data_IF_028498705155
#
_entry.id   IF_028498705155
#
_cell.length_a   1.000
_cell.length_b   1.000
_cell.length_c   1.000
_cell.angle_alpha   90.00
_cell.angle_beta   90.00
_cell.angle_gamma   90.00
#
_symmetry.space_group_name_H-M   'P 1'
#
loop_
_entity.id
_entity.type
_entity.pdbx_description
1 polymer ?
#
# COMPACT_ATOMS: atom_id res chain seq x y z
N UNK A 1 13.81 -10.77 9.06
CA UNK A 1 13.25 -9.57 8.56
C UNK A 1 12.14 -9.07 9.48
N UNK A 2 12.33 -7.78 9.46
CA UNK A 2 11.04 -7.17 10.79
C UNK A 2 10.39 -6.50 9.82
N UNK A 3 8.56 -7.15 9.70
CA UNK A 3 8.31 -6.93 8.86
C UNK A 3 6.86 -5.79 9.44
N UNK A 4 6.58 -5.67 10.46
CA UNK A 4 6.06 -4.68 11.90
C UNK A 4 7.04 -3.06 11.84
N UNK A 5 8.20 -3.11 11.14
CA UNK A 5 9.01 -1.84 10.77
C UNK A 5 8.32 -1.96 9.48
N UNK A 6 8.21 -2.64 8.71
CA UNK A 6 7.70 -2.59 7.50
C UNK A 6 6.45 -1.73 6.90
N UNK A 7 5.34 -2.39 7.81
CA UNK A 7 4.06 -1.92 8.10
C UNK A 7 4.27 -0.85 8.96
N UNK A 8 4.87 -0.47 9.63
CA UNK A 8 4.84 0.92 10.14
C UNK A 8 5.45 2.03 9.32
N UNK A 9 6.21 1.82 8.44
CA UNK A 9 6.81 2.66 7.07
C UNK A 9 5.87 2.63 5.93
N UNK A 10 5.16 1.75 5.73
CA UNK A 10 3.84 1.70 5.07
C UNK A 10 2.96 2.55 5.44
N UNK A 11 2.92 2.38 6.74
CA UNK A 11 1.24 2.97 7.55
C UNK A 11 1.47 4.64 7.34
N UNK A 12 2.98 5.17 7.75
CA UNK A 12 3.36 6.78 7.92
C UNK A 12 3.32 7.08 5.97
N UNK A 13 3.89 6.72 5.24
CA UNK A 13 4.19 6.97 3.82
C UNK A 13 2.76 6.75 3.24
N UNK A 14 1.79 5.92 3.40
CA UNK A 14 0.80 6.00 2.79
C UNK A 14 -0.27 6.87 3.61
N UNK A 15 -0.24 7.36 5.24
CA UNK A 15 -0.99 8.24 5.53
C UNK A 15 -0.57 9.51 5.41
N UNK A 16 0.97 10.07 4.95
CA UNK A 16 1.14 11.08 4.37
C UNK A 16 0.70 11.11 2.66
N UNK A 17 1.03 10.01 2.01
CA UNK A 17 0.37 9.83 0.60
C UNK A 17 -1.10 10.78 0.44
N UNK A 18 -2.03 9.76 0.97
CA UNK A 18 -3.13 10.03 1.57
C UNK A 18 -3.54 12.08 1.81
N UNK A 19 -2.73 12.75 2.62
CA UNK A 19 -2.98 13.62 3.58
C UNK A 19 -2.48 14.59 2.10
N UNK A 20 -1.63 14.19 1.39
CA UNK A 20 -0.81 14.90 0.25
C UNK A 20 -2.16 15.25 -0.93
N UNK A 21 -2.94 13.92 -1.32
CA UNK A 21 -3.30 14.18 -2.38
C UNK A 21 -5.01 14.40 -1.74
N UNK A 22 -5.79 14.44 -0.98
CA UNK A 22 -6.85 14.43 -0.29
C UNK A 22 -6.50 15.10 0.97
N UNK A 23 -6.61 16.79 1.14
CA UNK A 23 -6.74 17.47 2.03
C UNK A 23 -8.27 17.90 2.65
N UNK A 24 -9.01 17.35 2.01
CA UNK A 24 -10.27 17.67 2.83
C UNK A 24 -10.62 16.22 3.55
N UNK A 25 -9.45 15.01 3.10
CA UNK A 25 -10.25 13.49 3.99
C UNK A 25 -8.93 13.71 5.11
N UNK A 26 -8.99 14.38 6.04
CA UNK A 26 -7.35 14.79 6.66
C UNK A 26 -8.49 13.71 8.04
N UNK A 27 -10.03 13.76 8.39
CA UNK A 27 -10.44 13.22 9.02
C UNK A 27 -10.53 11.35 9.17
N UNK A 28 -10.60 10.97 7.43
CA UNK A 28 -10.93 9.73 7.25
C UNK A 28 -9.62 8.41 7.01
N UNK A 29 -8.38 9.51 6.47
CA UNK A 29 -7.11 8.89 5.82
C UNK A 29 -6.66 8.08 6.60
N UNK A 30 -6.68 8.50 8.10
CA UNK A 30 -5.98 7.37 8.72
C UNK A 30 -6.70 5.86 9.06
N UNK A 31 -8.27 5.95 8.88
CA UNK A 31 -8.82 4.50 8.76
C UNK A 31 -8.54 3.98 7.47
N UNK A 32 -8.48 5.18 6.05
CA UNK A 32 -8.47 3.98 4.83
C UNK A 32 -7.53 3.49 4.71
N UNK A 33 -6.00 4.23 5.65
CA UNK A 33 -4.56 3.63 5.57
C UNK A 33 -4.92 2.07 6.69
N UNK A 34 -5.17 2.43 7.78
CA UNK A 34 -5.35 0.69 8.36
C UNK A 34 -6.22 -0.03 7.78
N UNK A 35 -7.01 0.02 7.25
CA UNK A 35 -8.43 -0.86 6.62
C UNK A 35 -7.75 -1.58 5.51
N UNK A 36 -6.73 -0.62 4.63
CA UNK A 36 -5.89 -1.10 3.25
C UNK A 36 -4.73 -2.00 4.32
N UNK A 37 -4.18 -1.56 5.03
CA UNK A 37 -2.75 -2.72 5.79
C UNK A 37 -3.14 -3.68 6.39
N UNK A 38 -4.35 -3.80 7.31
CA UNK A 38 -5.04 -4.49 7.91
C UNK A 38 -5.59 -5.83 6.98
N UNK A 39 -6.17 -5.35 6.19
CA UNK A 39 -6.89 -6.13 4.71
C UNK A 39 -6.06 -6.93 3.69
N UNK A 40 -4.37 -6.33 3.64
CA UNK A 40 -3.61 -6.55 2.83
C UNK A 40 -2.15 -7.23 3.53
N UNK A 41 -1.91 -7.18 5.09
CA UNK A 41 -1.00 -7.72 6.19
C UNK A 41 -0.52 -8.85 5.59
N UNK A 42 -1.81 -9.87 5.23
CA UNK A 42 -0.89 -11.59 5.17
C UNK A 42 -0.06 -11.39 3.95
N UNK A 43 -0.94 -11.15 2.71
CA UNK A 43 -0.44 -10.92 1.64
C UNK A 43 0.88 -10.01 1.24
N UNK A 44 1.23 -9.26 1.93
CA UNK A 44 2.34 -8.19 2.17
C UNK A 44 3.43 -8.92 2.81
N UNK A 45 3.02 -9.06 3.49
CA UNK A 45 3.98 -10.46 4.44
C UNK A 45 4.60 -11.38 3.81
N UNK A 46 3.33 -12.07 3.22
CA UNK A 46 3.78 -13.29 2.24
C UNK A 46 5.15 -12.89 0.99
N UNK A 47 4.55 -11.83 -0.08
CA UNK A 47 5.13 -11.49 -0.62
C UNK A 47 6.78 -10.89 -0.40
N UNK A 48 6.32 -10.00 0.73
CA UNK A 48 8.04 -9.53 0.98
C UNK A 48 8.74 -10.79 1.80
N UNK A 49 8.29 -11.62 2.40
CA UNK A 49 9.20 -13.42 2.74
C UNK A 49 9.51 -13.51 1.22
N UNK A 50 8.85 -14.16 0.40
CA UNK A 50 9.18 -14.33 -1.00
C UNK A 50 10.98 -13.80 -1.77
N UNK A 51 10.32 -12.09 -1.66
CA UNK A 51 11.48 -11.74 -2.19
C UNK A 51 12.57 -11.67 -1.51
N UNK A 52 12.31 -11.43 -0.13
CA UNK A 52 13.86 -11.80 0.79
C UNK A 52 14.77 -13.14 0.83
N UNK A 53 13.58 -14.00 0.67
CA UNK A 53 14.07 -14.82 0.36
C UNK A 53 14.93 -15.27 -1.20
N UNK A 54 14.48 -14.47 -1.98
CA UNK A 54 14.93 -14.13 -3.42
C UNK A 54 14.13 -15.52 -4.36
N UNK A 55 13.10 -16.09 -4.02
CA UNK A 55 12.03 -16.86 -4.40
C UNK A 55 11.59 -15.97 -5.21
N UNK A 56 11.26 -14.66 -5.53
CA UNK A 56 10.75 -13.99 -6.23
C UNK A 56 11.45 -13.01 -6.92
N UNK A 57 11.55 -12.30 -7.79
CA UNK A 57 12.31 -10.80 -8.49
C UNK A 57 11.45 -9.73 -7.99
N UNK A 58 12.16 -8.76 -7.75
CA UNK A 58 11.36 -7.65 -7.52
C UNK A 58 10.34 -6.97 -9.04
N UNK A 59 10.82 -7.52 -9.86
CA UNK A 59 9.34 -7.08 -10.60
C UNK A 59 7.97 -7.83 -10.45
N UNK A 60 8.29 -9.50 -10.10
CA UNK A 60 7.16 -10.27 -9.83
C UNK A 60 6.65 -9.74 -8.53
N UNK A 61 7.20 -9.42 -7.87
CA UNK A 61 6.90 -8.57 -6.31
C UNK A 61 6.09 -7.44 -6.87
N UNK A 62 6.56 -6.32 -7.64
CA UNK A 62 5.52 -5.36 -8.18
C UNK A 62 4.25 -6.14 -8.98
N UNK A 63 4.40 -7.32 -9.87
CA UNK A 63 3.28 -7.26 -10.41
C UNK A 63 1.98 -7.90 -9.66
N UNK A 64 2.61 -8.59 -8.65
CA UNK A 64 1.78 -9.56 -7.51
C UNK A 64 0.68 -8.27 -7.14
N UNK A 65 1.50 -7.30 -6.33
CA UNK A 65 0.77 -6.22 -6.00
C UNK A 65 -0.46 -5.48 -7.10
N UNK A 66 0.41 -5.50 -7.98
CA UNK A 66 -0.63 -4.77 -9.26
C UNK A 66 -1.83 -5.72 -9.85
N UNK A 67 -1.85 -7.17 -9.81
CA UNK A 67 -2.53 -8.42 -9.76
C UNK A 67 -4.14 -7.99 -8.74
N UNK A 68 -3.97 -7.65 -7.83
CA UNK A 68 -4.70 -7.72 -6.61
C UNK A 68 -5.51 -6.56 -6.52
N UNK A 69 -6.59 -6.83 -7.08
CA UNK A 69 -7.73 -5.30 -7.31
C UNK A 69 -8.40 -5.36 -5.90
N UNK A 70 -8.55 -6.49 -5.19
CA UNK A 70 -9.12 -5.98 -3.51
C UNK A 70 -7.87 -5.58 -2.63
N UNK A 71 -6.33 -5.73 -2.76
CA UNK A 71 -6.02 -5.03 -1.92
C UNK A 71 -5.65 -4.05 -2.14
N UNK A 72 -6.48 -3.13 -2.87
CA UNK A 72 -6.55 -1.75 -3.21
C UNK A 72 -8.38 -0.86 -3.06
N UNK A 73 -9.00 -1.91 -2.40
CA UNK A 73 -10.57 -1.77 -2.34
C UNK A 73 -10.14 -0.55 -0.80
N UNK A 74 -9.96 0.71 -1.57
CA UNK A 74 -10.29 2.28 -0.62
C UNK A 74 -12.11 2.28 -1.01
N UNK A 75 -12.91 1.54 -0.24
CA UNK A 75 -13.97 1.76 -0.30
C UNK A 75 -14.94 3.06 0.56
N UNK A 76 -13.65 3.57 1.70
CA UNK A 76 -13.47 4.99 2.12
C UNK A 76 -13.76 5.99 1.26
N UNK A 77 -12.87 5.69 0.44
CA UNK A 77 -12.44 7.02 -0.47
C UNK A 77 -13.21 6.99 -1.77
N UNK A 78 -14.02 6.09 -2.23
CA UNK A 78 -14.99 6.03 -2.79
C UNK A 78 -16.38 6.33 -2.50
N UNK A 79 -16.74 6.09 -1.22
CA UNK A 79 -17.88 6.68 -0.46
C UNK A 79 -17.81 8.30 -0.49
N UNK A 80 -16.82 8.69 -0.05
CA UNK A 80 -16.31 10.42 -0.21
C UNK A 80 -16.50 10.90 -1.50
N UNK A 81 -16.90 10.06 -2.22
CA UNK A 81 -16.90 11.03 -3.81
C UNK A 81 -15.59 11.21 -4.22
N UNK A 82 -14.59 10.77 -4.37
CA UNK A 82 -13.91 10.89 -4.60
C UNK A 82 -13.50 10.09 -6.29
N UNK A 83 -13.41 10.95 -7.26
CA UNK A 83 -13.55 10.61 -8.78
C UNK A 83 -12.55 9.04 -9.02
N UNK A 84 -12.72 8.13 -9.67
CA UNK A 84 -12.20 7.34 -10.16
C UNK A 84 -10.85 7.38 -10.38
N UNK A 85 -10.63 7.98 -11.16
CA UNK A 85 -9.30 8.63 -12.18
C UNK A 85 -8.08 9.27 -10.71
N UNK A 86 -8.53 9.82 -9.87
CA UNK A 86 -7.82 10.07 -8.55
C UNK A 86 -7.52 8.84 -7.57
N UNK A 87 -8.53 8.29 -7.02
CA UNK A 87 -8.43 6.74 -6.81
C UNK A 87 -7.48 5.92 -7.53
N UNK A 88 -7.60 5.76 -8.80
CA UNK A 88 -6.46 4.88 -10.24
C UNK A 88 -4.89 5.69 -9.65
N UNK A 89 -5.44 6.81 -9.68
CA UNK A 89 -3.50 7.52 -9.37
C UNK A 89 -2.84 7.11 -7.55
N UNK A 90 -4.27 7.08 -6.96
CA UNK A 90 -3.63 7.21 -5.38
C UNK A 90 -3.08 5.48 -5.59
N UNK A 91 -3.70 4.57 -6.37
CA UNK A 91 -3.73 2.95 -6.13
C UNK A 91 -1.90 2.81 -6.75
N UNK A 92 -2.06 3.55 -7.77
CA UNK A 92 -0.42 3.70 -8.13
C UNK A 92 0.89 3.96 -7.48
N UNK A 93 0.76 5.45 -7.02
CA UNK A 93 1.35 5.79 -5.88
C UNK A 93 1.37 4.90 -4.85
N UNK A 94 0.43 4.06 -4.39
CA UNK A 94 0.96 3.36 -3.41
C UNK A 94 1.21 2.14 -3.96
N UNK A 95 1.54 1.58 -4.36
CA UNK A 95 2.27 0.53 -4.96
C UNK A 95 3.46 0.90 -5.26
N UNK A 96 3.62 2.26 -5.76
CA UNK A 96 5.12 2.28 -5.73
C UNK A 96 6.05 2.72 -4.43
N UNK A 97 5.00 3.22 -3.26
CA UNK A 97 5.25 3.16 -1.90
C UNK A 97 5.45 1.67 -1.46
N UNK A 98 4.81 1.15 -1.84
CA UNK A 98 5.41 -0.33 -1.13
C UNK A 98 6.41 -0.99 -1.55
N UNK A 99 6.81 -0.46 -2.63
CA UNK A 99 8.09 -1.39 -3.72
C UNK A 99 9.06 -1.03 -2.85
N UNK A 100 9.11 1.08 -2.97
CA UNK A 100 9.94 1.86 -2.60
C UNK A 100 10.49 1.53 -1.18
N UNK A 101 9.31 1.01 -0.19
CA UNK A 101 9.48 0.32 1.16
C UNK A 101 10.60 -0.89 1.71
N UNK A 102 9.50 -1.55 0.81
CA UNK A 102 9.99 -2.99 0.99
C UNK A 102 11.90 -3.00 0.13
N UNK A 103 12.03 -2.41 -1.10
CA UNK A 103 13.35 -2.28 -1.59
C UNK A 103 14.00 -1.69 -0.66
N UNK A 104 13.73 -0.75 0.25
CA UNK A 104 14.54 0.14 1.49
C UNK A 104 15.10 -0.75 2.17
N UNK A 105 14.49 -1.97 2.77
CA UNK A 105 14.83 -2.36 4.13
C UNK A 105 14.89 -3.95 3.32
N UNK A 106 14.67 -4.60 2.66
CA UNK A 106 14.96 -5.96 2.20
C UNK A 106 16.12 -6.23 1.29
N UNK A 107 16.22 -5.46 0.05
CA UNK A 107 17.68 -5.38 -0.95
C UNK A 107 18.77 -4.14 -0.21
#
# INVERSE_FOLDING_TARGET
>A
MDFDEILKQLKENLLKLVNDEYEDFKGSGEKVVNDFLNNSKQKLEKWTNLLANEMITLEEYEWLLKSQKDLFEMNALYTAGISKIKLERFKNKSIKTIVDVVTRIVL
#
